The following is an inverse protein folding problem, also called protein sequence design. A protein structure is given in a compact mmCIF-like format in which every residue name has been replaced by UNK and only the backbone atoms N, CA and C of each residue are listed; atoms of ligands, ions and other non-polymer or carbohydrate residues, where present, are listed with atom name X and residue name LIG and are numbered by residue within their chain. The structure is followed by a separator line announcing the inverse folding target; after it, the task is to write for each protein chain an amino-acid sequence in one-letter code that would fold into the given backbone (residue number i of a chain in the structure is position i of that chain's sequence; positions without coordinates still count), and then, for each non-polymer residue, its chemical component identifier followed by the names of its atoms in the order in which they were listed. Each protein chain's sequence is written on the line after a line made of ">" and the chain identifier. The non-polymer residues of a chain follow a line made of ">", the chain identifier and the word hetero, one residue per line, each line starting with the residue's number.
data_IF_871825896495
#
_entry.id   IF_871825896495
#
_cell.length_a   1.000
_cell.length_b   1.000
_cell.length_c   1.000
_cell.angle_alpha   90.00
_cell.angle_beta   90.00
_cell.angle_gamma   90.00
#
_symmetry.space_group_name_H-M   'P 1'
#
loop_
_entity.id
_entity.type
_entity.pdbx_description
1 polymer ?
#
# COMPACT_ATOMS: atom_id res chain seq x y z
N UNK A 1 12.84 -0.21 13.35
CA UNK A 1 12.79 -1.41 13.71
C UNK A 1 11.50 -2.11 13.39
N UNK A 2 11.34 -3.11 13.12
CA UNK A 2 9.85 -3.62 12.60
C UNK A 2 9.44 -4.33 14.20
N UNK A 3 8.61 -3.86 14.58
CA UNK A 3 7.61 -4.10 16.13
C UNK A 3 5.78 -3.87 16.01
N UNK A 4 5.06 -5.00 15.78
CA UNK A 4 3.88 -4.80 15.68
C UNK A 4 2.98 -4.90 17.14
N UNK A 5 4.02 -4.65 17.71
CA UNK A 5 3.64 -3.72 19.43
C UNK A 5 3.38 -2.61 19.20
N UNK A 6 4.56 -1.60 18.77
CA UNK A 6 4.92 -0.58 18.15
C UNK A 6 3.63 0.16 17.28
N UNK A 7 3.69 -0.62 16.08
CA UNK A 7 2.15 -0.85 15.43
C UNK A 7 0.83 -0.63 15.44
N UNK A 8 0.74 -1.61 16.59
CA UNK A 8 -0.67 -1.37 17.17
C UNK A 8 -0.56 -0.42 17.80
N UNK A 9 -0.06 0.19 18.98
CA UNK A 9 0.48 1.35 19.46
C UNK A 9 -0.17 2.86 19.37
N UNK A 10 0.71 2.98 18.28
CA UNK A 10 0.00 4.02 17.04
C UNK A 10 -0.93 4.10 16.28
N UNK A 11 -1.32 2.69 15.64
CA UNK A 11 -2.30 2.81 15.08
C UNK A 11 -4.21 3.50 16.24
N UNK A 12 -3.85 2.85 17.76
CA UNK A 12 -4.65 2.93 18.74
C UNK A 12 -4.78 4.45 19.35
N UNK A 13 -3.47 5.12 19.06
CA UNK A 13 -2.89 6.98 19.21
C UNK A 13 -4.17 7.62 18.35
N UNK A 14 -5.03 7.41 17.43
CA UNK A 14 -6.33 8.03 16.71
C UNK A 14 -5.35 8.37 15.49
N UNK A 15 -4.29 8.01 14.64
CA UNK A 15 -3.60 8.54 13.31
C UNK A 15 -4.58 7.98 12.49
N UNK A 16 -4.97 8.85 11.66
CA UNK A 16 -6.14 8.53 10.48
C UNK A 16 -4.99 7.25 9.73
N UNK A 17 -4.09 7.08 9.13
CA UNK A 17 -3.44 5.98 9.00
C UNK A 17 -1.99 5.84 9.82
N UNK A 18 -1.44 4.81 9.65
CA UNK A 18 -0.18 4.29 10.02
C UNK A 18 0.67 3.97 8.74
N UNK A 19 1.84 4.50 8.37
CA UNK A 19 2.49 4.21 7.16
C UNK A 19 3.95 3.14 8.04
N UNK A 20 4.08 2.08 7.24
CA UNK A 20 5.15 1.13 7.61
C UNK A 20 6.06 1.45 6.19
N UNK A 21 7.57 1.36 6.56
CA UNK A 21 8.57 1.71 5.36
C UNK A 21 8.92 0.80 4.83
N UNK A 22 8.88 0.32 3.70
CA UNK A 22 9.96 -0.83 3.46
C UNK A 22 10.79 -0.53 2.42
N UNK A 23 10.42 0.71 1.88
CA UNK A 23 11.55 1.30 1.32
C UNK A 23 12.81 1.62 1.69
N UNK A 24 13.04 2.12 3.09
CA UNK A 24 14.32 2.91 3.81
C UNK A 24 14.44 2.29 5.37
N UNK A 25 13.04 1.72 5.52
CA UNK A 25 12.93 0.80 6.88
C UNK A 25 13.69 -0.22 7.16
N UNK A 26 14.10 -1.04 8.65
CA UNK A 26 14.90 -1.65 8.23
C UNK A 26 13.75 -2.97 8.63
N UNK A 27 13.03 -3.41 7.35
CA UNK A 27 11.55 -4.01 7.90
C UNK A 27 11.97 -4.95 6.04
N UNK A 28 11.57 -6.53 6.44
CA UNK A 28 10.80 -7.34 5.22
C UNK A 28 9.65 -7.74 5.32
N UNK A 29 8.93 -8.50 4.05
CA UNK A 29 8.16 -8.92 4.09
C UNK A 29 7.45 -9.31 5.10
N UNK A 30 8.06 -10.37 5.34
CA UNK A 30 7.17 -10.92 6.69
C UNK A 30 6.85 -10.32 7.87
N UNK A 31 7.70 -9.38 8.29
CA UNK A 31 7.79 -8.04 8.94
C UNK A 31 6.45 -7.07 8.86
N UNK A 32 6.22 -6.86 7.49
CA UNK A 32 5.19 -5.95 6.83
C UNK A 32 4.07 -6.62 7.33
N UNK A 33 3.71 -7.46 6.53
CA UNK A 33 2.57 -8.98 7.56
C UNK A 33 2.10 -8.41 8.57
N UNK A 34 3.06 -8.91 9.45
CA UNK A 34 2.71 -8.75 11.40
C UNK A 34 2.16 -7.20 11.75
N UNK A 35 2.95 -6.47 11.32
CA UNK A 35 2.63 -4.99 11.38
C UNK A 35 1.44 -4.34 10.51
N UNK A 36 1.08 -4.65 9.40
CA UNK A 36 -0.05 -4.66 8.82
C UNK A 36 -1.39 -5.11 9.84
N UNK A 37 -1.02 -6.64 10.05
CA UNK A 37 -1.99 -6.90 11.22
C UNK A 37 -2.15 -6.41 12.17
N UNK A 38 -1.11 -5.83 12.95
CA UNK A 38 -1.34 -5.18 13.92
C UNK A 38 -2.19 -3.67 14.06
N UNK A 39 -1.92 -2.93 13.22
CA UNK A 39 -2.51 -1.56 12.65
C UNK A 39 -3.45 -2.03 12.16
N UNK A 40 -4.17 -2.75 11.99
CA UNK A 40 -5.51 -2.99 11.27
C UNK A 40 -6.33 -3.31 13.39
N UNK A 41 -5.54 -4.18 13.79
CA UNK A 41 -6.24 -4.66 14.97
C UNK A 41 -6.40 -3.12 16.24
N UNK A 42 -5.22 -2.67 15.95
CA UNK A 42 -5.59 -1.55 16.43
C UNK A 42 -6.92 -0.14 15.75
N UNK A 43 -7.30 -0.69 15.04
CA UNK A 43 -8.63 0.19 14.57
C UNK A 43 -7.50 1.42 13.40
N UNK A 44 -6.69 1.20 12.94
CA UNK A 44 -5.84 1.63 12.04
C UNK A 44 -6.55 1.55 10.74
N UNK A 45 -5.42 2.40 9.37
CA UNK A 45 -5.40 1.47 8.37
C UNK A 45 -4.18 1.49 7.90
N UNK A 46 -3.70 0.37 7.91
CA UNK A 46 -2.10 0.39 7.32
C UNK A 46 -1.87 0.62 5.91
N UNK A 47 -0.63 1.54 5.85
CA UNK A 47 -0.28 2.07 4.32
C UNK A 47 0.95 2.04 4.53
N UNK A 48 1.52 1.28 3.10
CA UNK A 48 2.91 0.59 2.63
C UNK A 48 3.66 1.44 1.96
N UNK A 49 5.19 2.13 2.25
CA UNK A 49 5.64 2.79 1.44
C UNK A 49 6.15 1.29 0.91
N UNK A 50 6.17 0.84 -0.60
CA UNK A 50 6.87 -0.24 -1.31
C UNK A 50 8.35 0.48 -1.55
N UNK A 51 9.30 -0.84 -1.82
CA UNK A 51 10.83 -0.61 -2.02
C UNK A 51 10.95 0.10 -3.17
N UNK A 52 9.59 -0.19 -4.27
CA UNK A 52 9.95 0.42 -5.85
C UNK A 52 8.72 0.07 -6.46
N UNK A 53 8.59 0.89 -7.50
CA UNK A 53 7.13 0.22 -8.53
C UNK A 53 7.32 -0.63 -9.64
N UNK A 54 7.45 -2.03 -8.52
CA UNK A 54 6.86 -3.10 -8.79
C UNK A 54 5.57 -3.25 -8.67
N UNK A 55 5.05 -4.36 -9.60
CA UNK A 55 3.38 -5.02 -9.36
C UNK A 55 3.39 -5.90 -8.27
N UNK A 56 4.77 -6.61 -8.28
CA UNK A 56 4.78 -8.22 -7.41
C UNK A 56 4.75 -7.47 -5.87
N UNK A 57 5.26 -7.06 -5.58
CA UNK A 57 5.47 -6.57 -4.05
C UNK A 57 4.08 -5.59 -3.90
N UNK A 58 3.72 -4.49 -4.86
CA UNK A 58 2.57 -4.07 -4.25
C UNK A 58 1.64 -4.77 -4.42
N UNK A 59 1.14 -5.54 -5.04
CA UNK A 59 0.16 -6.71 -5.17
C UNK A 59 0.25 -7.27 -4.17
N UNK A 60 1.70 -7.96 -3.30
CA UNK A 60 1.65 -8.39 -2.01
C UNK A 60 1.30 -7.47 -0.82
N UNK A 61 1.50 -6.18 -0.84
CA UNK A 61 1.53 -5.91 0.45
C UNK A 61 -0.26 -5.60 0.30
N UNK A 62 -0.70 -5.06 -0.73
CA UNK A 62 -2.09 -5.17 -0.66
C UNK A 62 -2.67 -6.68 -0.54
N UNK A 63 -2.53 -7.81 -0.70
CA UNK A 63 -2.91 -9.09 -0.07
C UNK A 63 -2.50 -9.21 1.00
N UNK A 64 -1.54 -8.98 1.85
CA UNK A 64 -1.44 -8.51 3.49
C UNK A 64 -2.40 -8.25 3.79
N UNK A 65 -3.12 -6.69 3.27
CA UNK A 65 -4.28 -5.89 3.98
C UNK A 65 -4.05 -4.58 4.03
N UNK A 66 -2.78 -3.99 3.77
CA UNK A 66 -2.22 -2.68 3.65
C UNK A 66 -3.39 -1.81 2.56
N UNK A 67 -4.03 -0.50 3.02
CA UNK A 67 -5.11 0.10 2.56
C UNK A 67 -4.97 1.17 1.53
N UNK A 68 -3.44 1.06 1.57
CA UNK A 68 -2.65 2.23 0.63
C UNK A 68 -1.36 1.61 0.21
N UNK A 69 -0.83 1.84 -0.90
CA UNK A 69 0.96 1.74 -0.77
C UNK A 69 1.06 3.37 -1.47
N UNK A 70 1.96 3.94 -0.99
CA UNK A 70 3.08 4.80 -1.34
C UNK A 70 4.09 4.58 -2.27
N UNK A 71 4.27 4.63 -3.44
CA UNK A 71 5.42 4.43 -4.47
C UNK A 71 6.29 5.01 -4.85
N UNK A 72 7.91 4.73 -4.65
CA UNK A 72 8.76 5.78 -4.46
C UNK A 72 8.93 6.06 -6.50
N UNK A 73 9.83 6.88 -6.35
CA UNK A 73 10.36 7.66 -7.91
C UNK A 73 9.43 7.38 -8.85
N UNK A 74 8.30 7.82 -8.60
CA UNK A 74 7.34 7.72 -10.20
C UNK A 74 7.66 9.36 -10.68
N UNK A 75 8.58 9.36 -11.76
CA UNK A 75 9.41 10.11 -12.69
C UNK A 75 8.05 10.54 -13.95
N UNK A 76 7.18 9.86 -14.62
CA UNK A 76 6.35 9.57 -15.99
C UNK A 76 4.97 9.40 -15.46
N UNK A 77 3.83 10.03 -16.69
CA UNK A 77 3.10 9.58 -16.79
C UNK A 77 2.49 7.90 -16.96
N UNK A 78 3.65 7.65 -17.55
CA UNK A 78 3.37 5.67 -17.87
C UNK A 78 3.97 5.04 -16.70
N UNK A 79 4.90 5.81 -15.47
CA UNK A 79 5.01 5.02 -14.45
C UNK A 79 3.97 5.19 -13.24
N UNK A 80 3.80 6.29 -13.42
CA UNK A 80 2.12 6.47 -12.93
C UNK A 80 0.81 5.76 -13.21
N UNK A 81 0.63 5.44 -14.51
CA UNK A 81 -0.25 4.30 -14.89
C UNK A 81 0.28 3.41 -14.27
N UNK A 82 0.97 2.41 -14.51
CA UNK A 82 1.64 1.47 -14.35
C UNK A 82 1.54 1.05 -12.56
N UNK A 83 1.92 2.24 -11.33
CA UNK A 83 1.79 2.09 -10.39
C UNK A 83 0.09 2.07 -10.28
N UNK A 84 -0.76 2.73 -10.66
CA UNK A 84 -1.96 2.42 -11.04
C UNK A 84 -3.07 1.45 -11.09
N UNK A 85 -2.33 0.68 -12.39
CA UNK A 85 -2.80 -0.68 -12.72
C UNK A 85 -2.15 -1.75 -11.42
N UNK A 86 -0.81 -1.61 -10.77
CA UNK A 86 -0.33 -2.33 -10.34
C UNK A 86 -1.84 -3.06 -9.07
N UNK A 87 -2.32 -1.29 -8.60
CA UNK A 87 -2.99 -1.36 -7.53
C UNK A 87 -4.45 -2.08 -8.11
N UNK A 88 -5.12 -1.48 -9.18
CA UNK A 88 -6.55 -1.86 -9.40
C UNK A 88 -6.40 -3.46 -9.95
N UNK A 89 -7.52 -3.81 -9.89
CA UNK A 89 -7.99 -5.31 -10.47
C UNK A 89 -8.37 -5.12 -12.01
N UNK A 90 -8.57 -6.09 -12.96
CA UNK A 90 -9.46 -5.85 -14.23
C UNK A 90 -10.83 -5.73 -14.01
N UNK A 91 -11.65 -4.48 -15.13
CA UNK A 91 -10.54 -4.48 -16.09
C UNK A 91 -9.97 -2.70 -15.61
N UNK A 92 -9.73 -1.86 -14.55
CA UNK A 92 -9.23 -1.24 -14.56
C UNK A 92 -7.73 -0.87 -14.44
N UNK A 93 -7.40 -2.14 -14.46
CA UNK A 93 -5.87 -2.54 -13.76
C UNK A 93 -5.44 -3.98 -13.99
N UNK A 94 -4.12 -4.35 -13.62
CA UNK A 94 -3.85 -6.02 -13.83
C UNK A 94 -3.33 -6.62 -12.56
N UNK A 95 -3.81 -5.90 -11.41
CA UNK A 95 -3.19 -6.75 -10.08
C UNK A 95 -3.81 -7.94 -10.22
N UNK A 96 -2.82 -9.15 -9.95
CA UNK A 96 -3.21 -10.30 -9.40
C UNK A 96 -3.93 -10.57 -8.29
N UNK A 97 -5.13 -11.79 -8.24
CA UNK A 97 -5.80 -12.06 -7.08
C UNK A 97 -5.50 -13.08 -5.90
N UNK A 98 -5.21 -12.12 -5.40
CA UNK A 98 -4.43 -12.96 -3.95
C UNK A 98 -4.48 -12.65 -2.38
N UNK A 99 -5.74 -12.01 -2.41
CA UNK A 99 -6.60 -11.36 -0.80
C UNK A 99 -6.93 -12.07 0.17
N UNK A 100 -5.87 -13.09 0.51
CA UNK A 100 -6.12 -14.32 1.60
C UNK A 100 -6.38 -13.88 2.46
N UNK A 101 -5.67 -12.60 3.35
CA UNK A 101 -5.20 -11.88 4.70
C UNK A 101 -6.26 -10.98 4.85
N UNK A 102 -6.88 -10.18 4.02
CA UNK A 102 -7.56 -9.41 3.70
C UNK A 102 -9.09 -9.38 3.69
N UNK A 103 -9.50 -9.94 2.57
CA UNK A 103 -10.38 -10.83 2.08
C UNK A 103 -11.32 -11.09 3.24
N UNK A 104 -11.95 -11.83 4.27
CA UNK A 104 -12.43 -11.94 5.18
C UNK A 104 -12.80 -10.72 5.97
N UNK A 105 -11.84 -9.92 6.25
CA UNK A 105 -12.17 -8.30 6.83
C UNK A 105 -12.85 -7.64 6.22
N UNK A 106 -13.46 -7.74 5.45
CA UNK A 106 -14.51 -6.58 4.23
C UNK A 106 -15.76 -7.05 4.69
N UNK A 107 -16.62 -6.31 4.62
CA UNK A 107 -17.79 -5.74 4.74
C UNK A 107 -18.64 -6.47 3.42
N UNK A 108 -18.37 -6.46 2.44
CA UNK A 108 -18.65 -6.98 0.43
C UNK A 108 -17.44 -7.78 -0.10
N UNK A 109 -17.35 -8.04 -1.20
CA UNK A 109 -16.26 -8.29 -1.54
C UNK A 109 -15.21 -8.14 -1.88
N UNK A 110 -13.97 -8.47 -1.64
CA UNK A 110 -13.03 -7.69 -1.73
C UNK A 110 -12.71 -6.87 -2.85
N UNK A 111 -12.82 -7.86 -4.59
CA UNK A 111 -13.00 -6.69 -5.28
C UNK A 111 -13.91 -5.28 -5.38
N UNK A 112 -14.61 -5.25 -4.87
CA UNK A 112 -15.75 -4.38 -4.88
C UNK A 112 -14.90 -3.09 -3.79
N UNK A 113 -14.62 -4.18 -2.55
CA UNK A 113 -14.15 -3.51 -1.88
C UNK A 113 -12.81 -2.35 -1.67
N UNK A 114 -12.24 -3.00 -2.41
CA UNK A 114 -10.72 -2.55 -3.26
C UNK A 114 -10.96 -1.14 -3.96
N UNK A 115 -12.15 -1.09 -5.20
CA UNK A 115 -12.38 0.37 -5.53
C UNK A 115 -12.07 1.04 -4.83
N UNK A 116 -12.86 1.36 -3.64
CA UNK A 116 -12.97 2.43 -2.97
C UNK A 116 -12.10 2.37 -1.42
N UNK A 117 -11.42 1.48 -1.76
CA UNK A 117 -10.80 1.39 -0.05
C UNK A 117 -8.91 1.24 -0.07
N UNK A 118 -8.63 1.34 -1.50
CA UNK A 118 -7.28 1.60 -1.70
C UNK A 118 -6.65 2.33 -2.50
N UNK A 119 -5.59 3.30 -1.52
CA UNK A 119 -5.25 4.01 -1.76
C UNK A 119 -4.05 3.69 -2.89
N UNK A 120 -3.56 4.60 -4.19
CA UNK A 120 -2.22 4.58 -4.79
C UNK A 120 -1.45 5.82 -4.67
N UNK A 121 -0.55 5.90 -4.01
CA UNK A 121 -0.08 7.10 -3.67
C UNK A 121 1.46 7.49 -4.03
N UNK A 122 1.61 7.53 -5.69
CA UNK A 122 2.90 8.10 -6.01
C UNK A 122 3.85 9.22 -5.64
N UNK A 123 5.08 8.97 -5.32
CA UNK A 123 5.54 10.44 -4.64
C UNK A 123 6.43 10.88 -6.19
N UNK A 124 6.25 12.05 -5.79
CA UNK A 124 6.37 13.50 -6.50
C UNK A 124 8.13 13.77 -5.79
N UNK A 125 9.11 13.27 -6.10
CA UNK A 125 10.36 13.18 -5.37
C UNK A 125 12.05 13.99 -6.15
N UNK A 126 11.57 14.11 -7.26
CA UNK A 126 12.46 14.43 -8.44
C UNK A 126 11.92 15.21 -9.32
N UNK A 127 13.34 16.74 -9.67
CA UNK A 127 13.52 17.55 -10.59
C UNK A 127 12.18 16.62 -11.85
N UNK A 128 12.78 15.76 -12.58
CA UNK A 128 12.01 15.40 -13.60
C UNK A 128 10.40 15.01 -13.39
N UNK A 129 10.12 14.53 -12.58
CA UNK A 129 8.44 14.54 -11.79
C UNK A 129 8.33 15.55 -11.83
N UNK A 130 8.45 16.87 -11.03
CA UNK A 130 7.79 17.82 -10.65
C UNK A 130 7.88 18.87 -12.54
N UNK A 131 8.83 18.80 -13.06
CA UNK A 131 8.68 18.71 -14.85
C UNK A 131 7.27 18.21 -15.55
N UNK A 132 7.10 17.46 -15.12
CA UNK A 132 5.87 16.08 -15.85
C UNK A 132 4.66 16.09 -15.10
N UNK A 133 4.23 17.34 -13.76
CA UNK A 133 3.05 17.35 -13.20
C UNK A 133 1.90 18.21 -14.06
N UNK A 134 2.21 18.75 -15.18
CA UNK A 134 1.56 18.99 -16.45
C UNK A 134 0.81 18.24 -17.00
N UNK A 135 1.35 16.87 -17.22
CA UNK A 135 0.92 15.90 -18.18
C UNK A 135 -0.07 15.00 -17.50
#
# INVERSE_FOLDING_TARGET
>A
MPNSVTAEAVARAGFDYVCIDAQHGAVEYSDCVSMIQAVLLGGGRPIVRVPWNEPGIIGKMLDAGAQGVIIPMVNTVAEAEAAVRACRYAPEGARSSGPTLVGPRTDRPYFEWAKDNVACIPMIETIEAVGNLGD
#
